data_IF_260113219395
#
_entry.id   IF_260113219395
#
_cell.length_a   1.000
_cell.length_b   1.000
_cell.length_c   1.000
_cell.angle_alpha   90.00
_cell.angle_beta   90.00
_cell.angle_gamma   90.00
#
_symmetry.space_group_name_H-M   'P 1'
#
loop_
_entity.id
_entity.type
_entity.pdbx_description
1 polymer ?
#
# COMPACT_ATOMS: atom_id res chain seq x y z
N UNK A 1 -43.14 -47.34 53.18
CA UNK A 1 -41.49 -47.26 52.56
C UNK A 1 -41.22 -46.75 51.10
N UNK A 2 -41.18 -45.76 50.85
CA UNK A 2 -41.61 -45.12 49.00
C UNK A 2 -39.79 -44.74 48.92
N UNK A 3 -38.97 -45.14 47.86
CA UNK A 3 -37.71 -45.04 47.62
C UNK A 3 -38.12 -43.61 46.27
N UNK A 4 -37.58 -42.31 46.15
CA UNK A 4 -37.28 -41.50 45.32
C UNK A 4 -36.11 -42.20 44.58
N UNK A 5 -36.05 -42.52 43.32
CA UNK A 5 -34.99 -42.33 42.43
C UNK A 5 -34.57 -41.29 41.98
N UNK A 6 -33.30 -40.53 42.51
CA UNK A 6 -33.14 -39.17 41.94
C UNK A 6 -32.50 -39.71 40.51
N UNK A 7 -33.01 -38.97 39.42
CA UNK A 7 -32.23 -38.64 38.37
C UNK A 7 -31.54 -37.31 37.90
N UNK A 8 -30.45 -37.81 37.99
CA UNK A 8 -29.42 -36.62 37.31
C UNK A 8 -28.95 -36.44 35.57
N UNK A 9 -29.97 -35.41 35.34
CA UNK A 9 -29.79 -35.39 34.19
C UNK A 9 -28.54 -34.84 33.90
N UNK A 10 -27.19 -35.32 33.02
CA UNK A 10 -26.23 -34.58 32.67
C UNK A 10 -26.04 -34.06 31.37
N UNK A 11 -26.28 -32.46 31.48
CA UNK A 11 -26.22 -31.52 30.68
C UNK A 11 -24.79 -31.41 29.51
N UNK A 12 -24.42 -32.43 28.78
CA UNK A 12 -23.57 -31.93 27.88
C UNK A 12 -23.41 -30.75 27.25
N UNK A 13 -22.92 -29.55 27.65
CA UNK A 13 -22.01 -28.10 26.82
C UNK A 13 -21.58 -29.17 25.82
N UNK A 14 -22.40 -28.29 24.75
CA UNK A 14 -21.41 -28.52 23.10
C UNK A 14 -21.06 -26.93 23.17
N UNK A 15 -19.76 -27.06 23.38
CA UNK A 15 -18.65 -25.82 22.70
C UNK A 15 -18.58 -26.02 21.41
N UNK A 16 -19.40 -25.19 20.80
CA UNK A 16 -19.63 -24.64 19.59
C UNK A 16 -18.30 -23.75 19.15
N UNK A 17 -17.23 -24.33 18.67
CA UNK A 17 -15.95 -24.00 18.02
C UNK A 17 -17.04 -23.28 16.55
N UNK A 18 -16.73 -21.59 16.86
CA UNK A 18 -16.99 -21.00 15.60
C UNK A 18 -15.81 -21.03 14.93
N UNK A 19 -16.08 -21.22 14.03
CA UNK A 19 -15.32 -20.89 12.73
C UNK A 19 -15.00 -19.73 12.53
N UNK A 20 -13.58 -18.70 12.86
CA UNK A 20 -13.78 -17.62 12.25
C UNK A 20 -13.66 -17.81 10.70
N UNK A 21 -14.29 -17.44 9.89
CA UNK A 21 -14.51 -17.14 8.61
C UNK A 21 -13.77 -16.15 8.23
N UNK A 22 -12.59 -16.65 7.74
CA UNK A 22 -11.72 -16.10 6.59
C UNK A 22 -12.38 -14.35 6.37
N UNK A 23 -11.97 -13.44 6.70
CA UNK A 23 -12.89 -12.45 6.55
C UNK A 23 -11.83 -11.50 5.41
N UNK A 24 -12.46 -11.52 4.56
CA UNK A 24 -11.38 -10.71 2.93
C UNK A 24 -11.98 -9.11 2.84
N UNK A 25 -11.79 -8.27 2.53
CA UNK A 25 -11.84 -7.12 2.80
C UNK A 25 -11.17 -7.04 0.42
N UNK A 26 -12.02 -6.63 0.41
CA UNK A 26 -11.80 -6.17 -1.84
C UNK A 26 -11.72 -4.34 -1.72
N UNK A 27 -10.84 -3.66 -2.47
CA UNK A 27 -11.12 -2.12 -2.36
C UNK A 27 -10.78 -2.69 -4.32
N UNK A 28 -11.44 -1.77 -4.89
CA UNK A 28 -11.27 -1.58 -6.49
C UNK A 28 -11.09 -0.23 -6.66
N UNK A 29 -10.01 -0.20 -7.70
CA UNK A 29 -9.45 0.95 -8.36
C UNK A 29 -9.90 1.20 -9.93
N UNK A 30 -10.36 2.17 -10.61
CA UNK A 30 -10.65 2.68 -11.61
C UNK A 30 -9.50 2.41 -12.64
N UNK A 31 -9.36 1.79 -13.47
CA UNK A 31 -8.29 2.05 -14.17
C UNK A 31 -8.34 3.41 -15.84
N UNK A 32 -6.97 3.14 -15.92
CA UNK A 32 -5.82 4.56 -16.61
C UNK A 32 -6.03 6.23 -16.02
N UNK A 33 -6.09 5.74 -14.67
CA UNK A 33 -5.28 7.11 -13.75
C UNK A 33 -3.56 6.93 -13.14
N UNK A 34 -2.97 5.93 -13.51
CA UNK A 34 -1.88 5.61 -13.62
C UNK A 34 -1.17 6.57 -13.69
N UNK A 35 -1.31 8.25 -13.70
CA UNK A 35 -0.19 9.38 -14.21
C UNK A 35 -0.13 10.46 -13.03
N UNK A 36 0.10 9.98 -11.69
CA UNK A 36 -0.11 10.48 -10.54
C UNK A 36 -1.25 12.04 -10.82
N UNK A 37 -1.07 12.90 -10.09
CA UNK A 37 -1.39 14.71 -10.13
C UNK A 37 -2.80 14.59 -12.03
N UNK A 38 -1.75 13.65 -12.66
CA UNK A 38 -2.82 13.51 -13.84
C UNK A 38 -1.69 14.37 -15.12
N UNK A 39 -0.99 14.11 -14.50
CA UNK A 39 0.25 15.12 -15.79
C UNK A 39 1.45 13.93 -15.98
N UNK A 40 1.38 13.09 -15.60
CA UNK A 40 3.09 12.08 -15.25
C UNK A 40 3.15 11.49 -16.32
N UNK A 41 4.75 11.00 -17.04
CA UNK A 41 4.46 10.80 -18.61
C UNK A 41 5.48 9.35 -17.79
N UNK A 42 5.23 8.10 -18.34
CA UNK A 42 6.47 7.06 -18.46
C UNK A 42 7.60 7.29 -18.76
N UNK A 43 8.20 6.64 -18.33
CA UNK A 43 9.43 6.28 -19.07
C UNK A 43 9.61 5.86 -20.47
N UNK A 44 10.93 6.12 -21.26
CA UNK A 44 10.43 5.54 -22.29
C UNK A 44 11.23 4.13 -22.92
N UNK A 45 11.72 3.62 -21.74
CA UNK A 45 12.60 2.03 -22.18
C UNK A 45 11.02 1.46 -22.00
N UNK A 46 11.53 0.22 -22.68
CA UNK A 46 10.28 -0.95 -22.76
C UNK A 46 10.12 -1.43 -21.88
N UNK A 47 10.63 -1.62 -20.90
CA UNK A 47 10.31 -2.09 -19.61
C UNK A 47 8.88 -1.59 -19.01
N UNK A 48 9.09 -0.09 -18.83
CA UNK A 48 7.91 0.48 -18.62
C UNK A 48 6.52 0.47 -19.09
N UNK A 49 5.80 -0.93 -19.21
CA UNK A 49 4.54 -0.69 -20.25
C UNK A 49 3.79 0.03 -19.50
N UNK A 50 2.67 0.41 -20.60
CA UNK A 50 1.48 1.51 -20.14
C UNK A 50 0.67 -0.37 -19.58
N UNK A 51 -0.21 0.81 -17.94
CA UNK A 51 -0.48 0.26 -17.29
C UNK A 51 0.16 -1.01 -15.94
N UNK A 52 1.43 -0.54 -16.30
CA UNK A 52 2.03 -1.48 -15.19
C UNK A 52 2.41 -0.87 -13.66
N UNK A 53 1.64 0.21 -13.99
CA UNK A 53 1.57 0.69 -12.14
C UNK A 53 0.37 1.69 -12.01
N UNK A 54 -0.90 1.16 -12.90
CA UNK A 54 -2.04 1.10 -12.94
C UNK A 54 -2.61 0.16 -12.07
N UNK A 55 -2.97 0.54 -10.65
CA UNK A 55 -4.24 0.33 -9.24
C UNK A 55 -4.79 -0.58 -10.65
N UNK A 56 -5.28 -1.46 -9.63
CA UNK A 56 -6.77 -2.20 -10.00
C UNK A 56 -7.47 -2.92 -8.85
N UNK A 57 -6.58 -3.46 -8.08
CA UNK A 57 -7.35 -4.38 -6.93
C UNK A 57 -6.31 -3.83 -5.80
N UNK A 58 -6.91 -4.04 -4.54
CA UNK A 58 -6.26 -4.42 -3.20
C UNK A 58 -7.39 -5.60 -2.55
N UNK A 59 -6.82 -6.71 -2.26
CA UNK A 59 -7.67 -7.52 -1.73
C UNK A 59 -6.53 -7.83 -0.26
N UNK A 60 -6.90 -7.77 0.93
CA UNK A 60 -6.53 -7.95 2.49
C UNK A 60 -7.55 -8.94 2.87
N UNK A 61 -6.66 -10.28 2.93
CA UNK A 61 -7.38 -11.29 3.60
C UNK A 61 -6.96 -12.26 4.98
N UNK A 62 -7.12 -12.06 5.84
CA UNK A 62 -6.95 -12.71 7.13
C UNK A 62 -6.78 -14.35 7.05
N UNK A 63 -5.57 -14.92 7.72
CA UNK A 63 -5.73 -16.43 7.55
C UNK A 63 -5.07 -16.91 8.67
N UNK A 64 -5.56 -17.35 9.51
CA UNK A 64 -5.28 -17.62 11.00
C UNK A 64 -4.08 -16.31 11.88
N UNK A 65 -3.20 -17.01 11.84
CA UNK A 65 -2.13 -16.29 12.29
C UNK A 65 -1.48 -15.36 10.91
N UNK A 66 -1.97 -15.39 10.15
CA UNK A 66 -1.53 -14.60 9.16
C UNK A 66 -2.26 -13.49 8.70
N UNK A 67 -1.90 -11.94 7.77
CA UNK A 67 -2.82 -10.97 6.84
C UNK A 67 -1.85 -11.50 5.52
N UNK A 68 -3.01 -12.17 4.39
CA UNK A 68 -2.76 -11.91 3.49
C UNK A 68 -2.53 -10.47 2.04
N UNK A 69 -1.78 -9.75 1.98
CA UNK A 69 -1.89 -8.98 1.22
C UNK A 69 -1.67 -9.20 -0.54
N UNK A 70 -2.42 -8.87 -1.30
CA UNK A 70 -2.29 -9.04 -2.78
C UNK A 70 -2.93 -7.44 -3.12
N UNK A 71 -2.14 -7.31 -4.36
CA UNK A 71 -2.31 -5.73 -5.18
C UNK A 71 -2.12 -5.96 -6.53
N UNK A 72 -3.00 -5.76 -7.24
CA UNK A 72 -3.12 -6.25 -8.69
C UNK A 72 -3.00 -4.63 -9.92
N UNK A 73 -2.72 -4.44 -10.87
CA UNK A 73 -2.28 -3.86 -11.41
C UNK A 73 -2.77 -4.39 -12.70
N UNK A 74 -3.10 -3.09 -13.55
CA UNK A 74 -3.96 -3.83 -15.49
C UNK A 74 -2.57 -4.17 -16.06
N UNK A 75 -1.69 -3.84 -16.18
CA UNK A 75 -0.57 -4.82 -16.88
C UNK A 75 -0.07 -6.13 -16.40
N UNK A 76 0.16 -7.12 -17.48
CA UNK A 76 1.13 -8.26 -16.69
C UNK A 76 2.11 -8.00 -16.11
N UNK A 77 2.48 -8.32 -15.06
CA UNK A 77 3.90 -8.28 -14.21
C UNK A 77 5.31 -9.44 -15.06
N UNK A 78 5.94 -8.56 -15.41
CA UNK A 78 7.50 -8.52 -15.86
C UNK A 78 8.59 -8.75 -15.06
N UNK A 79 9.60 -9.64 -15.32
CA UNK A 79 10.78 -8.86 -14.37
C UNK A 79 11.76 -9.28 -14.95
N UNK A 80 11.95 -8.13 -16.01
CA UNK A 80 13.26 -8.04 -16.68
C UNK A 80 14.30 -7.71 -16.18
N UNK A 81 14.62 -7.46 -14.97
CA UNK A 81 16.04 -7.23 -13.88
C UNK A 81 16.35 -8.49 -13.41
N UNK A 82 15.50 -9.48 -13.74
CA UNK A 82 15.87 -10.94 -12.93
C UNK A 82 15.76 -10.58 -11.28
N UNK A 83 14.79 -10.29 -10.71
CA UNK A 83 14.86 -9.87 -9.37
C UNK A 83 14.16 -11.51 -8.44
N UNK A 84 13.75 -11.96 -9.35
CA UNK A 84 13.89 -13.46 -9.23
C UNK A 84 12.39 -13.60 -8.17
N UNK A 85 11.82 -12.69 -7.89
CA UNK A 85 10.12 -12.43 -7.74
C UNK A 85 8.94 -12.89 -8.69
N UNK A 86 9.10 -12.46 -9.63
CA UNK A 86 8.32 -12.52 -10.51
C UNK A 86 7.98 -10.88 -11.20
N UNK A 87 8.27 -9.80 -10.75
CA UNK A 87 7.96 -8.29 -11.28
C UNK A 87 9.31 -7.82 -11.02
N UNK A 88 9.70 -6.18 -11.41
CA UNK A 88 11.04 -5.46 -11.04
C UNK A 88 10.59 -4.29 -10.38
N UNK A 89 9.63 -3.55 -11.62
CA UNK A 89 9.47 -2.67 -11.84
C UNK A 89 8.65 -1.50 -10.49
N UNK A 90 7.90 -2.20 -10.51
CA UNK A 90 6.65 -1.32 -9.32
C UNK A 90 7.72 -2.00 -7.56
N UNK A 91 7.05 -0.71 -7.57
CA UNK A 91 7.25 -0.70 -5.65
C UNK A 91 5.92 -0.39 -5.11
N UNK A 92 5.44 -1.12 -4.41
CA UNK A 92 3.88 -1.09 -3.50
C UNK A 92 4.06 -0.27 -1.98
N UNK A 93 3.37 0.17 -1.74
CA UNK A 93 3.33 0.85 -0.03
C UNK A 93 1.68 0.41 0.34
N UNK A 94 1.28 -0.36 1.29
CA UNK A 94 0.26 -0.29 1.92
C UNK A 94 0.09 -0.02 2.98
N UNK A 95 -0.65 1.13 3.06
CA UNK A 95 -0.87 2.04 4.34
C UNK A 95 -2.20 1.84 4.95
N UNK A 96 -1.66 1.51 6.05
CA UNK A 96 -3.17 0.98 7.28
C UNK A 96 -3.22 1.78 8.32
N UNK A 97 -4.40 2.49 8.52
CA UNK A 97 -5.09 3.10 9.91
C UNK A 97 -5.64 1.78 10.25
N UNK A 98 -5.03 1.68 11.28
CA UNK A 98 -6.20 -0.24 12.20
C UNK A 98 -6.85 0.97 13.21
N UNK A 99 -7.08 1.59 13.63
CA UNK A 99 -7.86 1.86 14.77
C UNK A 99 -9.03 2.89 14.57
N UNK A 100 -8.73 3.78 13.79
CA UNK A 100 -9.90 4.99 12.70
C UNK A 100 -9.15 5.96 13.81
N UNK A 101 -8.63 6.55 14.64
CA UNK A 101 -8.67 7.38 15.83
C UNK A 101 -7.76 8.97 15.23
N UNK A 102 -8.35 9.75 14.93
CA UNK A 102 -7.84 10.81 14.99
C UNK A 102 -6.67 10.95 15.75
N UNK A 103 -5.64 11.52 15.04
CA UNK A 103 -4.34 11.98 15.69
C UNK A 103 -3.90 10.62 16.33
N UNK A 104 -3.86 9.64 15.69
CA UNK A 104 -3.10 8.31 16.09
C UNK A 104 -2.31 8.25 14.76
N UNK A 105 -0.78 7.31 14.95
CA UNK A 105 0.06 7.20 13.99
C UNK A 105 0.01 8.03 13.48
N UNK A 106 0.96 7.61 12.34
CA UNK A 106 1.75 8.83 11.14
C UNK A 106 1.23 9.53 10.31
N UNK A 107 1.37 10.97 10.02
CA UNK A 107 0.51 11.70 9.07
C UNK A 107 1.74 11.94 8.13
N UNK A 108 3.37 11.56 8.14
CA UNK A 108 3.98 11.72 7.05
C UNK A 108 3.87 10.25 6.07
N UNK A 109 3.99 10.41 4.86
CA UNK A 109 4.19 9.99 3.66
C UNK A 109 6.25 9.22 4.38
N UNK A 110 6.37 7.51 3.63
CA UNK A 110 7.54 7.34 3.58
C UNK A 110 8.78 8.39 2.61
N UNK A 111 9.43 8.37 3.11
CA UNK A 111 10.94 8.56 2.35
C UNK A 111 11.12 8.70 1.06
N UNK A 112 11.17 9.68 -0.03
CA UNK A 112 10.93 9.66 -1.32
C UNK A 112 9.44 9.76 -1.89
N UNK A 113 8.06 9.52 -1.42
CA UNK A 113 7.08 9.70 -1.33
C UNK A 113 6.56 11.02 -1.96
N UNK A 114 6.96 12.56 -0.98
CA UNK A 114 6.39 13.42 -1.02
C UNK A 114 4.95 13.63 -0.85
N UNK A 115 4.24 13.25 -0.10
CA UNK A 115 2.87 12.90 0.78
C UNK A 115 2.97 13.35 2.03
N UNK A 116 1.72 13.59 2.27
CA UNK A 116 1.32 13.56 4.01
C UNK A 116 0.23 12.84 4.32
N UNK A 117 -0.94 12.27 5.09
CA UNK A 117 -1.87 11.64 5.49
C UNK A 117 -2.63 13.01 6.06
N UNK A 118 -4.17 12.92 5.85
CA UNK A 118 -4.96 13.63 6.63
C UNK A 118 -4.83 13.47 7.70
N UNK A 119 -5.00 14.20 9.02
CA UNK A 119 -4.98 14.63 10.73
C UNK A 119 -6.07 13.13 11.10
N UNK A 120 -7.02 12.98 10.31
CA UNK A 120 -8.14 11.49 10.50
C UNK A 120 -7.80 10.52 9.66
N UNK A 121 -6.62 10.37 8.82
CA UNK A 121 -6.38 9.22 8.01
C UNK A 121 -4.83 8.80 8.35
N UNK A 122 -4.35 8.89 9.77
CA UNK A 122 -3.28 8.89 9.67
C UNK A 122 -2.86 7.07 9.69
N UNK A 123 -1.43 6.94 9.73
CA UNK A 123 -1.58 5.52 9.86
C UNK A 123 -0.71 4.88 10.90
N UNK A 124 -1.03 3.56 10.80
CA UNK A 124 -0.02 2.53 12.25
C UNK A 124 1.00 1.75 11.69
N UNK A 125 0.75 1.48 10.63
CA UNK A 125 1.31 0.57 9.87
C UNK A 125 1.35 0.49 8.18
N UNK A 126 2.33 0.37 7.26
CA UNK A 126 3.15 0.28 6.39
C UNK A 126 3.46 -1.05 5.81
N UNK A 127 2.71 -2.09 4.99
CA UNK A 127 3.37 -3.11 4.35
C UNK A 127 4.25 -3.26 2.93
N UNK A 128 5.64 -3.26 2.79
CA UNK A 128 6.21 -2.63 1.66
C UNK A 128 5.85 -3.75 0.80
N UNK A 129 5.72 -3.91 -0.56
CA UNK A 129 5.39 -4.47 -1.38
C UNK A 129 7.12 -4.49 -2.62
N UNK A 130 8.09 -5.18 -2.16
CA UNK A 130 8.86 -4.35 -2.78
C UNK A 130 9.48 -5.61 -4.21
N UNK A 131 10.19 -5.23 -4.97
CA UNK A 131 10.86 -6.94 -6.01
C UNK A 131 12.32 -7.23 -5.07
N UNK A 132 12.93 -6.15 -4.28
CA UNK A 132 14.08 -6.02 -3.93
C UNK A 132 13.82 -7.08 -2.98
N UNK A 133 15.64 -7.82 -2.61
CA UNK A 133 15.47 -8.62 -1.18
C UNK A 133 14.90 -7.91 0.18
N UNK A 134 14.66 -8.96 1.09
CA UNK A 134 14.09 -8.27 2.27
C UNK A 134 15.08 -7.55 3.36
N UNK A 135 16.46 -7.91 2.76
CA UNK A 135 17.08 -7.29 3.96
C UNK A 135 17.67 -6.49 3.49
N UNK A 136 17.53 -5.92 1.88
CA UNK A 136 17.96 -4.88 1.45
C UNK A 136 17.27 -3.47 1.99
N UNK A 137 15.89 -4.06 2.09
CA UNK A 137 14.62 -2.91 2.05
C UNK A 137 14.92 -2.48 3.67
N UNK A 138 15.41 -3.59 4.90
CA UNK A 138 15.16 -3.32 5.74
C UNK A 138 16.66 -2.70 6.40
N UNK A 139 17.41 -2.87 5.32
CA UNK A 139 18.62 -1.63 5.67
C UNK A 139 18.56 -0.56 5.44
N UNK A 140 17.67 0.10 3.71
CA UNK A 140 17.00 1.09 3.28
C UNK A 140 16.26 2.25 4.47
N UNK A 141 15.49 1.27 4.95
CA UNK A 141 14.32 1.42 6.46
C UNK A 141 15.06 1.53 7.46
N UNK A 142 15.75 1.08 8.06
CA UNK A 142 16.77 1.69 8.79
C UNK A 142 17.78 2.50 9.11
N UNK A 143 18.25 3.12 7.89
CA UNK A 143 19.03 4.20 6.90
C UNK A 143 18.18 5.31 6.81
N UNK A 144 16.92 5.38 6.13
CA UNK A 144 16.35 6.52 6.28
C UNK A 144 14.63 6.45 6.65
N UNK A 145 14.20 5.74 7.03
CA UNK A 145 13.48 6.06 7.93
C UNK A 145 13.35 5.38 9.04
N UNK A 146 14.43 5.41 10.53
CA UNK A 146 14.36 4.74 11.36
C UNK A 146 13.25 5.01 12.29
N UNK A 147 12.77 6.30 12.02
CA UNK A 147 11.82 6.98 13.39
C UNK A 147 10.63 5.96 12.78
N UNK A 148 10.26 5.31 11.71
CA UNK A 148 8.67 4.30 11.41
C UNK A 148 9.49 2.72 11.63
N UNK A 149 10.29 2.61 11.95
CA UNK A 149 10.86 1.31 11.86
C UNK A 149 10.34 0.34 11.89
N UNK A 150 9.08 0.23 13.63
CA UNK A 150 8.76 -0.84 13.97
C UNK A 150 7.17 -0.18 13.39
N UNK A 151 6.54 0.44 12.51
CA UNK A 151 5.70 0.58 11.94
C UNK A 151 5.34 0.10 10.23
N UNK A 152 7.22 0.32 10.00
CA UNK A 152 7.36 -0.40 8.69
C UNK A 152 6.85 -2.01 8.32
N UNK A 153 6.45 -2.98 8.30
CA UNK A 153 6.45 -4.56 7.76
C UNK A 153 6.91 -4.44 6.48
N UNK A 154 8.06 -5.67 6.77
CA UNK A 154 8.87 -6.00 5.32
C UNK A 154 8.59 -7.67 5.10
N UNK A 155 7.41 -7.74 4.22
CA UNK A 155 7.17 -9.31 4.19
C UNK A 155 8.75 -10.01 3.98
N UNK A 156 8.81 -11.62 4.61
CA UNK A 156 9.81 -12.32 4.43
C UNK A 156 10.05 -12.46 2.82
N UNK A 157 8.85 -12.39 2.10
CA UNK A 157 8.94 -12.55 0.49
C UNK A 157 7.82 -11.92 0.11
N UNK A 158 8.01 -11.36 -1.12
CA UNK A 158 6.96 -10.49 -2.18
C UNK A 158 6.91 -11.27 -3.20
N UNK A 159 5.73 -11.68 -3.91
CA UNK A 159 5.36 -12.91 -5.13
C UNK A 159 4.85 -11.68 -6.23
N UNK A 160 5.16 -11.89 -7.20
CA UNK A 160 4.53 -11.45 -8.38
C UNK A 160 3.98 -12.33 -9.23
N UNK A 161 2.58 -12.58 -9.60
CA UNK A 161 2.04 -13.62 -10.70
C UNK A 161 0.85 -13.18 -11.00
N UNK A 162 1.10 -13.14 -12.76
CA UNK A 162 0.03 -12.74 -13.73
C UNK A 162 -0.06 -11.18 -13.61
N UNK A 163 -0.76 -10.87 -12.97
CA UNK A 163 -1.11 -8.53 -12.94
C UNK A 163 -0.81 -8.95 -11.05
N UNK A 164 -0.77 -9.62 -10.75
CA UNK A 164 -0.73 -9.34 -8.99
C UNK A 164 0.54 -9.57 -8.73
N UNK A 165 1.04 -8.66 -7.40
CA UNK A 165 1.84 -8.60 -6.31
C UNK A 165 1.38 -8.49 -5.04
N UNK A 166 1.87 -9.83 -4.33
CA UNK A 166 1.19 -10.31 -3.07
C UNK A 166 2.53 -10.55 -2.30
N UNK A 167 2.16 -10.61 -0.78
CA UNK A 167 2.85 -10.77 0.42
C UNK A 167 1.64 -11.13 1.59
N UNK A 168 2.31 -12.19 2.54
CA UNK A 168 1.92 -12.76 3.44
C UNK A 168 2.89 -12.53 4.74
N UNK A 169 2.28 -11.44 5.85
CA UNK A 169 3.03 -11.17 7.20
C UNK A 169 2.24 -12.07 7.84
N UNK A 170 2.84 -12.17 9.59
CA UNK A 170 2.16 -12.31 10.58
C UNK A 170 1.18 -11.41 11.44
N UNK A 171 -0.04 -11.79 11.36
CA UNK A 171 -1.56 -10.63 12.12
C UNK A 171 -0.57 -10.13 12.95
N UNK A 172 0.21 -10.50 14.17
CA UNK A 172 0.82 -9.85 15.15
C UNK A 172 1.54 -8.62 14.35
N UNK A 173 2.24 -8.45 13.32
CA UNK A 173 2.97 -7.58 12.87
C UNK A 173 2.60 -5.92 12.09
N UNK A 174 1.19 -6.46 12.63
CA UNK A 174 -0.04 -5.21 11.89
C UNK A 174 -1.09 -4.87 12.98
N UNK A 175 -1.22 -5.76 13.64
CA UNK A 175 -1.77 -5.40 15.07
C UNK A 175 -3.08 -5.95 15.42
N UNK A 176 -3.88 -6.01 16.35
CA UNK A 176 -5.45 -6.93 17.11
C UNK A 176 -6.49 -5.76 16.21
N UNK A 177 -7.00 -6.82 15.57
CA UNK A 177 -8.41 -6.67 14.66
C UNK A 177 -8.79 -7.38 13.86
N UNK A 178 -10.20 -6.56 13.31
CA UNK A 178 -10.82 -7.12 12.00
C UNK A 178 -9.97 -6.62 11.21
N UNK A 179 -9.52 -6.72 10.10
CA UNK A 179 -9.03 -5.97 8.63
C UNK A 179 -10.34 -5.38 8.39
N UNK A 180 -11.64 -6.06 8.46
CA UNK A 180 -12.57 -5.30 7.73
C UNK A 180 -13.00 -3.93 8.56
N UNK A 181 -12.75 -3.56 9.45
CA UNK A 181 -12.95 -2.52 10.12
C UNK A 181 -11.29 -1.29 9.95
N UNK A 182 -10.29 -1.53 9.23
CA UNK A 182 -9.26 -0.88 8.75
C UNK A 182 -9.46 -0.40 7.78
N UNK A 183 -8.83 0.86 7.60
CA UNK A 183 -8.71 2.23 6.54
C UNK A 183 -7.16 1.25 6.31
N UNK A 184 -7.03 1.79 4.25
CA UNK A 184 -6.24 1.32 3.64
C UNK A 184 -5.75 2.13 2.56
N UNK A 185 -4.57 2.64 2.42
CA UNK A 185 -4.49 3.51 1.03
C UNK A 185 -2.82 2.58 0.32
N UNK A 186 -3.29 2.18 -0.49
CA UNK A 186 -1.95 2.34 -1.57
C UNK A 186 -1.73 3.01 -2.24
N UNK A 187 -0.15 2.96 -2.62
CA UNK A 187 0.94 4.32 -2.95
C UNK A 187 1.93 2.80 -4.21
N UNK A 188 1.47 3.03 -5.13
CA UNK A 188 1.84 2.81 -6.28
C UNK A 188 3.36 3.30 -6.88
N UNK A 189 4.55 2.80 -7.08
CA UNK A 189 5.49 4.04 -6.89
C UNK A 189 6.56 2.90 -8.10
N UNK A 190 7.58 3.28 -8.80
CA UNK A 190 8.43 2.58 -9.06
C UNK A 190 9.62 2.34 -8.55
N UNK A 191 10.30 0.69 -8.65
CA UNK A 191 11.58 0.57 -8.06
C UNK A 191 12.63 1.49 -8.09
N UNK A 192 13.67 1.81 -7.38
CA UNK A 192 14.57 2.41 -8.12
C UNK A 192 15.97 1.78 -6.88
N UNK A 193 17.11 0.72 -8.13
CA UNK A 193 18.14 -0.02 -7.97
C UNK A 193 19.30 0.78 -6.83
N UNK A 194 18.98 2.48 -7.27
CA UNK A 194 20.01 3.43 -6.66
C UNK A 194 19.15 4.72 -6.60
N UNK A 195 18.56 4.37 -5.48
CA UNK A 195 17.82 5.56 -5.09
C UNK A 195 18.70 6.69 -4.56
N UNK A 196 17.86 7.99 -4.59
CA UNK A 196 18.42 9.16 -3.91
C UNK A 196 18.82 8.88 -2.29
N UNK A 197 19.39 9.69 -1.52
CA UNK A 197 20.13 9.25 -0.40
C UNK A 197 18.75 9.36 0.71
N UNK A 198 17.95 10.49 0.18
CA UNK A 198 17.01 10.73 1.24
C UNK A 198 15.69 9.42 0.97
N UNK A 199 15.60 8.66 -0.06
CA UNK A 199 14.17 8.30 -0.63
C UNK A 199 14.40 6.51 -0.62
N UNK A 200 13.35 5.82 0.00
CA UNK A 200 13.29 4.41 0.19
C UNK A 200 13.08 3.87 -1.02
N UNK A 201 14.12 3.69 -1.49
CA UNK A 201 13.91 2.31 -2.72
C UNK A 201 12.78 2.87 -3.82
N UNK A 202 12.83 4.32 -3.61
CA UNK A 202 11.69 5.01 -5.02
C UNK A 202 12.06 5.51 -5.74
N UNK A 203 11.66 5.92 -7.05
CA UNK A 203 12.23 6.57 -8.10
C UNK A 203 11.33 8.12 -8.10
N UNK A 204 12.04 9.30 -8.93
CA UNK A 204 11.35 10.53 -8.55
C UNK A 204 10.85 10.76 -9.84
N UNK A 205 9.59 11.48 -10.03
CA UNK A 205 9.08 11.84 -10.89
C UNK A 205 9.95 12.83 -11.27
N UNK A 206 10.30 13.57 -12.62
CA UNK A 206 11.28 14.58 -12.93
C UNK A 206 10.41 15.47 -13.91
N UNK A 207 10.94 16.71 -14.68
CA UNK A 207 9.91 17.69 -15.30
C UNK A 207 9.69 16.78 -16.65
N UNK A 208 11.04 16.18 -17.19
CA UNK A 208 11.17 15.72 -18.36
C UNK A 208 11.52 13.98 -17.93
N UNK A 209 10.50 13.07 -19.14
CA UNK A 209 11.08 11.65 -19.12
C UNK A 209 12.30 11.23 -19.61
N UNK A 210 12.71 10.24 -19.52
CA UNK A 210 14.24 9.89 -19.77
C UNK A 210 13.54 8.43 -19.80
N UNK A 211 14.70 7.47 -20.07
CA UNK A 211 15.40 5.92 -20.40
C UNK A 211 14.38 5.19 -19.08
N UNK A 212 14.72 5.78 -18.02
CA UNK A 212 14.11 4.94 -17.16
C UNK A 212 13.91 6.17 -15.30
N UNK A 213 13.31 7.54 -15.86
CA UNK A 213 12.51 8.52 -15.13
C UNK A 213 11.37 8.66 -15.97
N UNK A 214 10.21 9.05 -14.92
CA UNK A 214 9.29 9.19 -14.86
C UNK A 214 9.15 10.89 -15.36
N UNK A 215 8.27 12.01 -16.29
CA UNK A 215 8.13 12.70 -16.53
C UNK A 215 7.46 13.74 -16.18
N UNK A 216 7.18 14.92 -16.43
CA UNK A 216 5.51 15.56 -16.00
C UNK A 216 5.38 16.31 -14.50
N UNK A 217 6.51 16.16 -13.91
CA UNK A 217 6.38 16.53 -12.25
C UNK A 217 7.49 18.07 -12.64
N UNK A 218 8.26 18.07 -11.95
CA UNK A 218 8.36 19.96 -11.96
C UNK A 218 9.82 20.26 -11.18
N UNK A 219 10.78 18.67 -11.22
CA UNK A 219 12.08 18.74 -10.86
C UNK A 219 12.44 19.29 -9.21
N UNK A 220 11.19 19.58 -8.37
CA UNK A 220 11.08 20.16 -7.43
C UNK A 220 10.68 19.14 -5.99
N UNK A 221 10.77 19.25 -4.96
CA UNK A 221 11.03 19.00 -3.54
C UNK A 221 9.56 18.64 -3.22
N UNK A 222 8.40 19.47 -4.21
CA UNK A 222 6.67 19.46 -3.83
C UNK A 222 6.13 18.67 -4.36
N UNK A 223 6.35 18.40 -5.58
CA UNK A 223 5.57 17.18 -6.62
C UNK A 223 5.20 16.05 -5.44
N UNK A 224 4.36 14.89 -5.82
CA UNK A 224 4.14 13.57 -4.74
C UNK A 224 4.94 12.69 -6.15
N UNK A 225 6.02 11.92 -5.89
CA UNK A 225 6.26 10.93 -6.59
C UNK A 225 5.93 9.42 -6.53
N UNK A 226 4.43 9.43 -7.35
CA UNK A 226 4.06 8.20 -7.03
C UNK A 226 2.82 8.25 -8.29
N UNK A 227 2.99 6.87 -8.67
CA UNK A 227 1.74 6.97 -10.28
C UNK A 227 0.13 6.52 -10.19
N UNK A 228 0.16 6.21 -8.79
CA UNK A 228 -1.36 5.56 -8.31
C UNK A 228 -1.46 5.14 -7.01
N UNK A 229 -2.58 5.41 -6.47
CA UNK A 229 -3.57 5.29 -5.51
C UNK A 229 -4.43 5.02 -5.06
N UNK A 230 -5.38 4.69 -3.83
CA UNK A 230 -6.62 4.38 -4.01
C UNK A 230 -7.39 5.72 -3.59
N UNK A 231 -8.50 6.28 -4.54
CA UNK A 231 -9.20 7.16 -3.76
C UNK A 231 -10.95 6.95 -3.69
N UNK A 232 -11.50 8.11 -3.43
CA UNK A 232 -12.76 7.70 -3.28
C UNK A 232 -13.53 6.28 -2.35
N UNK A 233 -14.17 5.73 -2.58
CA UNK A 233 -15.06 4.73 -2.16
C UNK A 233 -14.10 3.47 -1.87
N UNK A 234 -13.47 3.21 -2.89
CA UNK A 234 -12.64 1.85 -3.59
C UNK A 234 -13.55 1.21 -4.34
N UNK A 235 -14.08 1.23 -5.15
CA UNK A 235 -15.51 0.96 -5.75
C UNK A 235 -15.39 0.83 -6.88
N UNK A 236 -14.49 1.13 -7.40
CA UNK A 236 -13.66 1.27 -9.05
C UNK A 236 -14.44 2.31 -9.64
N UNK A 237 -15.21 3.22 -9.09
CA UNK A 237 -15.91 4.21 -10.22
C UNK A 237 -15.22 5.12 -11.27
N UNK A 238 -15.91 5.38 -11.72
CA UNK A 238 -15.54 6.65 -12.91
C UNK A 238 -14.73 7.82 -12.09
N UNK A 239 -15.52 7.96 -11.19
CA UNK A 239 -15.45 9.62 -10.00
C UNK A 239 -14.09 9.26 -8.89
N UNK A 240 -13.87 8.08 -8.89
CA UNK A 240 -12.45 8.02 -8.16
C UNK A 240 -11.59 8.25 -9.03
N UNK A 241 -11.36 8.53 -10.45
CA UNK A 241 -10.34 9.22 -11.19
C UNK A 241 -10.13 10.43 -10.57
N UNK A 242 -11.00 11.59 -10.61
CA UNK A 242 -11.41 13.15 -10.27
C UNK A 242 -10.74 13.08 -8.57
N UNK A 243 -11.43 12.10 -7.64
CA UNK A 243 -10.73 11.74 -6.65
C UNK A 243 -9.24 11.83 -5.89
N UNK A 244 -9.00 11.15 -7.13
CA UNK A 244 -7.03 10.74 -7.22
C UNK A 244 -6.35 11.98 -7.34
N UNK A 245 -7.00 13.07 -8.38
CA UNK A 245 -6.03 13.99 -8.80
C UNK A 245 -6.76 15.29 -8.03
N UNK A 246 -7.52 15.56 -6.93
CA UNK A 246 -8.33 16.39 -5.51
C UNK A 246 -7.14 15.62 -5.14
N UNK A 247 -6.50 14.46 -4.17
CA UNK A 247 -5.95 14.18 -3.34
C UNK A 247 -4.35 14.31 -3.62
N UNK A 248 -4.00 13.90 -4.83
CA UNK A 248 -2.53 14.13 -5.35
C UNK A 248 -2.12 15.73 -5.78
N UNK A 249 -3.59 16.66 -5.59
CA UNK A 249 -3.12 18.11 -5.70
C UNK A 249 -1.96 18.57 -4.87
N UNK A 250 -1.27 19.78 -4.73
CA UNK A 250 -0.21 20.10 -4.60
C UNK A 250 0.56 21.32 -5.15
N UNK A 251 0.42 22.18 -3.87
CA UNK A 251 1.70 23.66 -4.31
C UNK A 251 2.97 23.63 -3.72
N UNK A 252 3.92 24.37 -5.25
CA UNK A 252 5.41 24.55 -4.77
C UNK A 252 5.08 25.75 -4.55
N UNK A 253 6.43 26.45 -3.58
CA UNK A 253 7.25 27.28 -3.91
C UNK A 253 8.11 28.00 -4.74
N UNK A 254 8.40 29.49 -4.63
CA UNK A 254 9.42 29.68 -5.39
C UNK A 254 10.75 28.80 -5.41
N UNK A 255 11.09 28.54 -4.43
CA UNK A 255 12.35 28.02 -3.75
C UNK A 255 12.22 26.24 -3.84
N UNK A 256 10.80 25.74 -4.78
CA UNK A 256 11.20 24.25 -4.79
C UNK A 256 10.52 23.55 -3.43
N UNK A 257 10.12 24.04 -2.57
CA UNK A 257 9.53 23.65 -1.37
C UNK A 257 7.81 23.34 -1.43
N UNK A 258 7.53 22.47 -0.94
CA UNK A 258 5.88 22.97 -0.91
C UNK A 258 5.19 23.31 0.00
N UNK A 259 4.37 24.44 -0.11
CA UNK A 259 3.66 24.80 0.51
C UNK A 259 2.36 24.20 1.26
N UNK A 260 2.04 23.64 0.76
CA UNK A 260 1.07 22.05 0.53
C UNK A 260 1.70 20.73 -0.02
N UNK A 261 1.92 20.21 0.58
CA UNK A 261 2.19 18.53 -0.06
C UNK A 261 0.22 17.85 -0.59
N UNK A 262 0.64 16.84 -1.21
CA UNK A 262 -0.36 16.10 -1.30
C UNK A 262 -0.31 15.70 -0.47
N UNK A 263 -2.04 15.23 -0.01
CA UNK A 263 -2.74 14.88 1.04
C UNK A 263 -3.49 13.70 0.95
N UNK A 264 -3.13 12.49 1.34
CA UNK A 264 -3.78 10.88 1.23
C UNK A 264 -4.95 11.15 2.49
N UNK A 265 -5.92 10.05 1.88
CA UNK A 265 -6.99 9.71 2.67
C UNK A 265 -7.16 8.55 2.66
N UNK A 266 -7.67 7.34 3.56
CA UNK A 266 -7.98 6.27 3.43
C UNK A 266 -9.04 6.01 3.26
N UNK A 267 -9.07 4.68 2.25
CA UNK A 267 -9.75 4.08 2.20
C UNK A 267 -10.94 3.22 3.07
N UNK A 268 -12.07 2.80 3.50
CA UNK A 268 -12.74 2.15 4.25
C UNK A 268 -14.20 1.68 3.85
N UNK A 269 -14.71 0.36 4.47
CA UNK A 269 -15.39 -0.31 3.55
C UNK A 269 -16.52 -0.40 5.03
#
# INVERSE_FOLDING_TARGET
>A
MFTRKLLLAIGALAAGTTAVQAQTVTLIDPTGDDNGPGEYIYPTDAVYTPGSFDLTELEVKAKGKNIEFKTSVNQRLEDPWGMDVGFAVQMIFVFIDTDGVEGSGHTEGLPGLNVQFAPGDAWEKVVVLSPQPQSRVQAEVKSKAAAMIDDIVIPRRTTGRGKSIGAKVKAEEIGTGDPATWGYQVVVQSNEGFPAKTDLLTRRVNEYEGQHRFGGGNDMMCDPHLMDVLAGDGDGSEDEIAAQKEMLSYTCTDDGEGDALATLTMVRR
#
